data_IF_073908267994
#
_entry.id   IF_073908267994
#
_cell.length_a   1.000
_cell.length_b   1.000
_cell.length_c   1.000
_cell.angle_alpha   90.00
_cell.angle_beta   90.00
_cell.angle_gamma   90.00
#
_symmetry.space_group_name_H-M   'P 1'
#
loop_
_entity.id
_entity.type
_entity.pdbx_description
1 polymer ?
#
# COMPACT_ATOMS: atom_id res chain seq x y z
N UNK A 1 0.53 0.18 18.87
CA UNK A 1 1.43 0.67 19.43
C UNK A 1 2.72 0.36 18.39
N UNK A 2 2.53 -0.59 17.54
CA UNK A 2 3.42 -0.25 16.29
C UNK A 2 3.70 0.39 15.26
N UNK A 3 3.14 2.06 15.06
CA UNK A 3 3.06 2.86 14.31
C UNK A 3 3.59 3.63 14.76
N UNK A 4 4.58 3.94 15.91
CA UNK A 4 5.34 4.99 16.52
C UNK A 4 6.88 4.73 15.57
N UNK A 5 7.31 3.51 15.01
CA UNK A 5 8.25 3.68 14.92
C UNK A 5 8.92 3.23 13.48
N UNK A 6 7.55 2.93 13.05
CA UNK A 6 7.78 3.41 11.29
C UNK A 6 8.19 4.21 11.06
N UNK A 7 7.92 5.49 11.16
CA UNK A 7 8.25 6.91 10.62
C UNK A 7 9.89 7.34 11.26
N UNK A 8 10.13 7.09 12.26
CA UNK A 8 11.59 7.04 12.56
C UNK A 8 12.11 6.05 12.03
N UNK A 9 12.29 4.76 11.54
CA UNK A 9 12.88 3.97 10.99
C UNK A 9 12.72 4.44 9.14
N UNK A 10 11.73 4.76 8.62
CA UNK A 10 12.08 5.38 7.42
C UNK A 10 13.19 6.96 7.37
N UNK A 11 12.91 7.64 8.24
CA UNK A 11 13.71 9.03 8.46
C UNK A 11 14.88 8.35 9.07
N UNK A 12 16.01 7.63 8.90
CA UNK A 12 16.73 7.10 9.68
C UNK A 12 17.95 6.94 8.74
N UNK A 13 19.08 7.82 8.97
CA UNK A 13 20.32 8.10 8.13
C UNK A 13 21.18 7.47 8.39
N UNK A 14 21.19 6.86 9.82
CA UNK A 14 22.56 6.17 10.10
C UNK A 14 21.78 4.29 10.89
N UNK A 15 23.00 3.38 9.45
CA UNK A 15 22.01 2.20 9.79
C UNK A 15 22.17 1.81 10.95
N UNK A 16 23.08 2.26 12.36
CA UNK A 16 23.18 1.40 13.46
C UNK A 16 21.55 2.17 14.00
N UNK A 17 21.44 3.60 13.47
CA UNK A 17 20.46 4.16 14.52
C UNK A 17 19.08 2.93 14.16
N UNK A 18 19.25 2.61 13.15
CA UNK A 18 17.92 2.10 12.28
C UNK A 18 17.64 0.42 12.98
N UNK A 19 18.54 -0.10 13.48
CA UNK A 19 19.20 -1.47 14.31
C UNK A 19 19.00 -1.23 15.67
N UNK A 20 19.53 -0.21 16.45
CA UNK A 20 18.75 0.24 17.93
C UNK A 20 17.48 0.29 18.06
N UNK A 21 16.60 1.01 17.14
CA UNK A 21 15.18 1.42 16.72
C UNK A 21 14.34 -0.12 17.05
N UNK A 22 14.96 -1.27 16.04
CA UNK A 22 14.43 -2.78 15.92
C UNK A 22 14.81 -3.25 17.43
N UNK A 23 15.91 -2.92 17.97
CA UNK A 23 16.31 -3.81 19.72
C UNK A 23 15.44 -3.09 20.25
N UNK A 24 15.06 -1.69 20.24
CA UNK A 24 14.52 -1.28 21.45
C UNK A 24 12.71 -2.13 21.21
N UNK A 25 12.76 -2.00 20.07
CA UNK A 25 11.24 -2.69 19.91
C UNK A 25 11.01 -4.32 20.75
N UNK A 26 12.01 -5.00 20.09
CA UNK A 26 12.23 -6.58 20.75
C UNK A 26 12.24 -6.10 22.62
N UNK A 27 13.14 -5.45 22.63
CA UNK A 27 12.93 -5.68 24.38
C UNK A 27 11.81 -5.20 25.16
N UNK A 28 10.71 -4.17 24.32
CA UNK A 28 9.07 -4.06 24.58
C UNK A 28 8.14 -5.16 24.42
N UNK A 29 8.37 -5.83 23.33
CA UNK A 29 7.85 -6.97 23.03
C UNK A 29 8.20 -8.18 24.31
N UNK A 30 9.35 -8.45 24.21
CA UNK A 30 9.88 -9.57 25.10
C UNK A 30 9.47 -9.13 27.07
N UNK A 31 9.14 -7.87 27.08
CA UNK A 31 8.81 -7.45 28.51
C UNK A 31 7.47 -7.59 28.69
N UNK A 32 6.27 -7.69 27.42
CA UNK A 32 5.19 -7.99 27.23
C UNK A 32 4.80 -9.39 27.60
N UNK A 33 5.72 -10.58 26.93
CA UNK A 33 5.39 -11.67 27.32
C UNK A 33 5.77 -12.22 28.61
N UNK A 34 6.63 -11.49 29.44
CA UNK A 34 6.84 -12.22 30.93
C UNK A 34 5.68 -11.49 31.55
N UNK A 35 5.51 -10.02 31.75
CA UNK A 35 4.33 -9.11 32.34
C UNK A 35 3.53 -9.47 32.30
N UNK A 36 2.70 -9.74 30.85
CA UNK A 36 1.42 -9.89 30.61
C UNK A 36 0.61 -10.96 29.67
N UNK A 37 0.03 -12.27 30.62
CA UNK A 37 -0.41 -13.36 29.44
C UNK A 37 -1.28 -13.11 28.23
N UNK A 38 -2.11 -11.90 28.61
CA UNK A 38 -3.22 -11.59 27.64
C UNK A 38 -2.56 -10.60 26.13
N UNK A 39 -1.15 -10.25 26.79
CA UNK A 39 -0.67 -9.65 25.12
C UNK A 39 -0.02 -11.09 24.71
N UNK A 40 -0.03 -12.43 24.89
CA UNK A 40 1.53 -13.11 24.66
C UNK A 40 0.90 -12.73 23.00
N UNK A 41 0.00 -13.44 22.25
CA UNK A 41 -0.39 -13.99 21.31
C UNK A 41 0.64 -12.37 20.56
N UNK A 42 0.18 -11.19 20.83
CA UNK A 42 0.60 -10.22 19.72
C UNK A 42 1.65 -9.50 19.94
N UNK A 43 2.25 -10.23 21.47
CA UNK A 43 3.93 -10.10 21.39
C UNK A 43 4.79 -11.22 20.41
N UNK A 44 4.81 -12.07 20.58
CA UNK A 44 4.76 -13.69 19.66
C UNK A 44 4.74 -12.97 18.16
N UNK A 45 3.47 -12.72 17.74
CA UNK A 45 3.94 -12.24 16.38
C UNK A 45 4.51 -10.64 15.66
N UNK A 46 4.59 -10.07 16.94
CA UNK A 46 5.25 -8.92 16.71
C UNK A 46 6.90 -9.24 17.04
N UNK A 47 7.31 -10.07 17.63
CA UNK A 47 8.72 -10.53 18.17
C UNK A 47 9.14 -11.30 16.23
N UNK A 48 8.11 -11.95 15.89
CA UNK A 48 8.21 -12.74 14.46
C UNK A 48 7.99 -11.46 13.42
N UNK A 49 7.20 -10.20 13.50
CA UNK A 49 7.78 -9.38 12.33
C UNK A 49 8.68 -8.86 12.56
N UNK A 50 9.49 -8.38 13.93
CA UNK A 50 10.58 -7.83 13.80
C UNK A 50 11.82 -8.84 13.17
N UNK A 51 11.57 -9.82 13.34
CA UNK A 51 12.69 -10.59 13.00
C UNK A 51 12.67 -10.83 11.24
N UNK A 52 11.50 -10.58 10.90
CA UNK A 52 11.21 -10.52 9.32
C UNK A 52 12.31 -9.14 9.12
N UNK A 53 11.73 -7.92 9.76
CA UNK A 53 12.24 -6.85 9.41
C UNK A 53 14.13 -6.87 9.50
N UNK A 54 14.37 -7.01 10.52
CA UNK A 54 15.90 -7.67 10.70
C UNK A 54 16.66 -8.13 9.77
N UNK A 55 16.14 -9.61 9.99
CA UNK A 55 17.05 -10.28 8.44
C UNK A 55 16.70 -10.12 7.05
N UNK A 56 15.75 -9.72 6.67
CA UNK A 56 15.57 -9.05 5.48
C UNK A 56 15.74 -7.85 4.97
N UNK A 57 14.95 -7.13 5.34
CA UNK A 57 14.75 -5.38 5.56
C UNK A 57 15.86 -4.73 5.73
N UNK A 58 16.66 -4.73 7.10
CA UNK A 58 17.52 -4.21 7.57
C UNK A 58 18.90 -4.79 6.87
N UNK A 59 19.08 -5.54 6.32
CA UNK A 59 20.25 -5.90 5.56
C UNK A 59 20.85 -3.96 4.89
N UNK A 60 22.27 -3.48 5.15
CA UNK A 60 22.76 -2.59 4.79
C UNK A 60 22.35 -2.34 3.90
N UNK A 61 22.42 -2.75 2.57
CA UNK A 61 21.98 -2.15 1.39
C UNK A 61 20.98 -2.14 0.77
N UNK A 62 19.62 -3.20 1.38
CA UNK A 62 18.10 -2.75 1.33
C UNK A 62 17.95 -1.61 2.07
N UNK A 63 18.26 -1.46 3.37
CA UNK A 63 18.00 -0.75 3.94
C UNK A 63 18.00 1.01 3.23
N UNK A 64 19.38 1.07 2.89
CA UNK A 64 19.78 2.20 1.94
C UNK A 64 18.88 2.63 0.97
N UNK A 65 18.57 1.13 0.50
CA UNK A 65 17.52 1.75 -0.78
C UNK A 65 15.87 2.35 -0.38
N UNK A 66 15.83 2.56 0.73
CA UNK A 66 13.93 2.52 1.54
C UNK A 66 14.23 3.53 2.57
N UNK A 67 15.26 4.10 3.24
CA UNK A 67 15.57 4.86 4.19
C UNK A 67 15.91 6.32 3.44
N UNK A 68 15.96 7.25 4.40
CA UNK A 68 16.31 8.75 4.25
C UNK A 68 17.94 8.93 3.69
N UNK A 69 18.72 7.64 4.34
CA UNK A 69 20.16 7.74 3.56
C UNK A 69 20.68 7.72 2.49
N UNK A 70 19.45 6.46 1.67
CA UNK A 70 19.16 6.75 0.38
C UNK A 70 18.81 7.68 -0.72
N UNK A 71 18.03 8.56 0.21
CA UNK A 71 16.87 9.30 -0.21
C UNK A 71 18.16 10.71 -0.71
N UNK A 72 19.00 11.19 0.55
CA UNK A 72 19.81 12.31 0.41
C UNK A 72 21.05 11.48 -0.68
N UNK A 73 21.77 10.21 -0.74
CA UNK A 73 22.63 9.43 -1.56
C UNK A 73 21.85 9.88 -2.92
N UNK A 74 20.88 9.69 -2.97
CA UNK A 74 20.38 9.49 -4.84
C UNK A 74 20.30 11.40 -5.15
N UNK A 75 19.96 12.20 -4.18
CA UNK A 75 20.15 14.00 -4.25
C UNK A 75 21.45 14.27 -4.36
N UNK A 76 22.33 13.87 -3.65
CA UNK A 76 23.46 14.45 -4.32
C UNK A 76 24.12 13.82 -5.12
N UNK A 77 23.80 12.74 -5.84
CA UNK A 77 24.08 12.41 -7.45
C UNK A 77 22.95 13.25 -8.22
N UNK A 78 21.77 12.95 -7.84
CA UNK A 78 21.04 13.77 -9.02
C UNK A 78 21.68 15.42 -9.25
N UNK A 79 21.95 15.89 -8.16
CA UNK A 79 22.14 17.52 -7.77
C UNK A 79 20.86 18.04 -7.63
N UNK A 80 19.60 17.70 -7.07
CA UNK A 80 18.57 18.09 -6.26
C UNK A 80 18.21 18.21 -5.47
N UNK A 81 17.12 19.45 -4.07
CA UNK A 81 17.18 19.02 -3.13
C UNK A 81 16.55 17.68 -3.00
N UNK A 82 16.66 17.28 -1.58
CA UNK A 82 16.12 16.37 -1.03
C UNK A 82 14.51 15.88 -1.43
N UNK A 83 13.89 17.23 -1.35
CA UNK A 83 12.29 16.98 -1.31
C UNK A 83 11.92 16.59 -2.33
N UNK A 84 12.64 16.79 -3.60
CA UNK A 84 12.93 16.21 -5.16
C UNK A 84 12.78 14.96 -5.47
N UNK A 85 13.80 14.15 -4.55
CA UNK A 85 13.57 12.96 -4.58
C UNK A 85 12.34 12.64 -3.71
N UNK A 86 11.48 11.58 -4.98
CA UNK A 86 9.93 11.21 -4.34
C UNK A 86 10.83 9.77 -3.55
N UNK A 87 10.19 9.46 -2.26
CA UNK A 87 10.95 8.39 -1.84
C UNK A 87 10.24 7.17 -2.42
N UNK A 88 10.38 6.12 -2.43
CA UNK A 88 10.22 4.74 -3.20
C UNK A 88 8.48 4.48 -3.42
N UNK A 89 8.70 4.06 -4.62
CA UNK A 89 7.62 4.52 -5.75
C UNK A 89 6.54 3.51 -5.90
N UNK A 90 5.40 3.09 -4.91
CA UNK A 90 4.10 2.50 -4.94
C UNK A 90 3.31 3.24 -6.62
N UNK A 91 3.73 4.44 -6.66
CA UNK A 91 3.54 4.92 -8.35
C UNK A 91 4.29 4.14 -9.62
N UNK A 92 5.24 3.47 -9.22
CA UNK A 92 5.67 2.22 -9.98
C UNK A 92 4.48 1.04 -9.59
N UNK A 93 3.97 0.87 -8.73
CA UNK A 93 3.87 -0.57 -8.33
C UNK A 93 1.89 -0.17 -9.06
N UNK A 94 1.35 0.79 -8.91
CA UNK A 94 -0.03 1.43 -9.36
C UNK A 94 0.64 1.38 -11.29
N UNK A 95 1.37 1.81 -11.78
CA UNK A 95 1.79 2.07 -13.20
C UNK A 95 1.89 0.01 -13.62
N UNK A 96 2.34 -0.30 -13.03
CA UNK A 96 2.71 -2.10 -12.79
C UNK A 96 1.28 -2.47 -13.16
N UNK A 97 0.77 -2.37 -12.35
CA UNK A 97 -0.64 -3.45 -12.24
C UNK A 97 -1.62 -2.78 -13.50
N UNK A 98 -1.80 -1.14 -14.03
CA UNK A 98 -2.29 -0.80 -14.96
C UNK A 98 -1.94 -1.31 -16.39
N UNK A 99 0.01 -1.06 -16.00
CA UNK A 99 0.79 -1.65 -17.31
C UNK A 99 0.29 -3.45 -17.86
N UNK A 100 0.41 -4.22 -16.60
CA UNK A 100 0.37 -5.48 -16.99
C UNK A 100 -1.18 -6.04 -17.30
N UNK A 101 -2.34 -5.58 -16.35
CA UNK A 101 -3.67 -5.55 -16.58
C UNK A 101 -4.42 -4.95 -17.54
N UNK A 102 -3.82 -4.01 -17.93
CA UNK A 102 -4.75 -2.80 -18.92
C UNK A 102 -4.06 -3.18 -19.86
N UNK A 103 -3.04 -2.76 -20.59
CA UNK A 103 -2.15 -2.70 -21.59
C UNK A 103 -1.54 -4.32 -22.17
N UNK A 104 -0.86 -4.83 -21.28
CA UNK A 104 0.30 -5.69 -22.25
C UNK A 104 -0.91 -7.31 -21.97
N UNK A 105 -1.86 -7.14 -20.85
CA UNK A 105 -3.05 -8.55 -21.21
C UNK A 105 -3.43 -8.83 -22.25
N UNK A 106 -3.89 -7.51 -23.01
CA UNK A 106 -4.66 -7.46 -24.32
C UNK A 106 -3.88 -8.38 -25.44
N UNK A 107 -2.42 -8.04 -25.61
CA UNK A 107 -1.31 -8.63 -26.60
C UNK A 107 -1.25 -10.03 -25.71
N UNK A 108 -1.14 -10.39 -24.91
CA UNK A 108 -0.84 -11.83 -24.60
C UNK A 108 -1.45 -12.74 -25.87
N UNK A 109 -0.67 -14.00 -25.88
CA UNK A 109 -0.71 -14.92 -26.74
C UNK A 109 -1.62 -15.78 -26.32
N UNK A 110 -2.35 -16.68 -25.45
CA UNK A 110 -2.46 -17.52 -24.87
C UNK A 110 -2.12 -17.49 -23.07
N UNK A 111 -1.91 -16.33 -22.90
CA UNK A 111 -1.25 -16.18 -21.67
C UNK A 111 0.25 -16.54 -21.27
N UNK A 112 1.02 -16.82 -22.65
CA UNK A 112 2.57 -16.36 -22.92
C UNK A 112 2.93 -15.02 -22.75
N UNK A 113 4.55 -15.07 -21.92
CA UNK A 113 4.78 -13.37 -21.87
C UNK A 113 4.92 -12.90 -23.64
N UNK A 114 5.16 -12.02 -23.58
CA UNK A 114 5.33 -11.55 -25.03
C UNK A 114 7.26 -11.15 -24.95
N UNK A 115 7.36 -11.32 -26.21
CA UNK A 115 9.00 -11.53 -26.60
C UNK A 115 8.86 -9.90 -26.40
N UNK A 116 10.72 -9.59 -25.83
CA UNK A 116 10.74 -8.58 -25.69
C UNK A 116 10.85 -7.27 -26.82
N UNK A 117 11.58 -7.67 -27.45
CA UNK A 117 11.45 -6.61 -29.15
C UNK A 117 9.42 -6.20 -29.27
N UNK A 118 8.89 -7.27 -29.63
CA UNK A 118 7.89 -6.94 -29.48
C UNK A 118 6.74 -5.73 -28.33
N UNK A 119 7.33 -6.30 -27.29
CA UNK A 119 6.53 -5.89 -26.08
C UNK A 119 7.67 -3.84 -26.11
N UNK A 120 8.90 -3.76 -26.71
CA UNK A 120 9.32 -2.42 -26.71
C UNK A 120 8.43 -1.74 -27.80
N UNK A 121 8.70 -2.33 -28.98
CA UNK A 121 7.41 -1.86 -29.99
C UNK A 121 6.35 -1.38 -29.54
N UNK A 122 5.25 -2.28 -28.67
CA UNK A 122 4.01 -2.07 -27.89
C UNK A 122 3.96 -0.80 -27.11
N UNK A 123 5.27 -0.34 -26.05
CA UNK A 123 5.47 0.43 -25.51
C UNK A 123 5.28 1.62 -25.98
N UNK A 124 6.52 1.75 -26.97
CA UNK A 124 6.79 3.02 -27.65
C UNK A 124 5.58 3.43 -28.68
N UNK A 125 4.95 2.59 -29.57
CA UNK A 125 4.09 3.00 -30.57
C UNK A 125 2.71 3.17 -30.16
N UNK A 126 2.41 2.47 -28.91
CA UNK A 126 0.73 2.46 -28.30
C UNK A 126 0.38 2.86 -26.93
N UNK A 127 1.45 2.25 -25.88
CA UNK A 127 0.67 2.17 -24.22
C UNK A 127 1.54 3.19 -23.92
N UNK A 128 2.77 3.97 -24.21
CA UNK A 128 3.21 5.25 -23.55
C UNK A 128 2.29 6.65 -24.14
N UNK A 129 2.14 6.25 -25.60
CA UNK A 129 1.07 7.63 -26.25
C UNK A 129 -0.17 7.73 -25.03
N UNK A 130 -0.44 6.39 -25.06
CA UNK A 130 -1.93 6.25 -24.61
C UNK A 130 -1.96 6.44 -23.37
N UNK A 131 -0.99 6.41 -22.09
CA UNK A 131 -0.61 6.60 -20.90
C UNK A 131 -0.66 8.35 -20.54
N UNK A 132 0.41 8.95 -21.92
CA UNK A 132 0.23 10.46 -21.69
C UNK A 132 -0.84 11.30 -22.08
N UNK A 133 -1.78 11.10 -23.26
CA UNK A 133 -2.60 11.33 -23.89
C UNK A 133 -3.92 11.26 -22.43
N UNK A 134 -3.62 10.25 -21.93
CA UNK A 134 -4.66 10.06 -20.50
C UNK A 134 -4.32 11.41 -19.56
N UNK A 135 -3.18 10.79 -19.22
CA UNK A 135 -2.38 12.07 -18.68
C UNK A 135 -2.92 13.57 -18.59
N UNK A 136 -2.56 14.12 -19.39
CA UNK A 136 -2.84 14.80 -20.09
C UNK A 136 -4.30 15.73 -20.04
N UNK A 137 -5.15 14.66 -20.83
CA UNK A 137 -6.53 14.83 -20.41
C UNK A 137 -7.47 15.06 -18.65
N UNK A 138 -6.62 14.36 -18.38
CA UNK A 138 -7.25 14.27 -16.37
C UNK A 138 -6.49 15.81 -16.09
N UNK A 139 -5.27 16.15 -16.89
CA UNK A 139 -4.69 17.71 -16.08
C UNK A 139 -5.86 18.41 -16.82
N UNK A 140 -6.18 18.64 -18.00
CA UNK A 140 -7.34 19.26 -18.52
C UNK A 140 -8.42 19.79 -17.69
N UNK A 141 -9.33 18.47 -17.35
CA UNK A 141 -9.95 18.37 -16.64
C UNK A 141 -9.99 18.01 -15.70
N UNK A 142 -9.05 18.55 -14.31
CA UNK A 142 -8.91 18.41 -13.28
C UNK A 142 -9.95 18.63 -12.66
N UNK A 143 -9.95 20.19 -12.50
CA UNK A 143 -10.78 20.98 -12.24
C UNK A 143 -12.65 20.17 -11.75
N UNK A 144 -12.95 19.88 -13.28
CA UNK A 144 -14.23 19.32 -13.14
C UNK A 144 -14.36 17.88 -12.45
N UNK A 145 -13.39 16.94 -12.74
CA UNK A 145 -13.10 15.57 -12.28
C UNK A 145 -13.12 16.05 -10.41
N UNK A 146 -12.64 17.19 -9.89
CA UNK A 146 -12.33 16.88 -8.54
C UNK A 146 -14.08 17.24 -7.93
N UNK A 147 -14.26 18.43 -8.95
CA UNK A 147 -15.89 18.60 -8.46
C UNK A 147 -16.86 17.17 -8.80
N UNK A 148 -16.51 16.09 -9.63
CA UNK A 148 -17.42 15.01 -9.45
C UNK A 148 -17.01 14.20 -8.69
N UNK A 149 -15.67 14.05 -8.12
CA UNK A 149 -15.18 12.90 -7.11
C UNK A 149 -15.98 13.63 -6.04
N UNK A 150 -15.98 15.05 -5.66
CA UNK A 150 -16.70 15.89 -4.35
C UNK A 150 -18.29 15.13 -4.48
N UNK A 151 -18.75 15.32 -5.65
CA UNK A 151 -20.07 14.60 -5.35
C UNK A 151 -20.27 13.34 -5.07
N UNK A 152 -19.23 12.27 -5.56
CA UNK A 152 -18.96 11.02 -5.44
C UNK A 152 -18.75 10.60 -4.18
N UNK A 153 -18.46 11.12 -3.24
CA UNK A 153 -17.75 10.61 -2.22
C UNK A 153 -18.82 11.35 -0.85
N UNK A 154 -19.37 12.81 -1.60
CA UNK A 154 -21.06 12.76 -1.00
C UNK A 154 -21.94 11.67 -1.10
N UNK A 155 -21.96 11.16 -2.24
CA UNK A 155 -23.06 9.95 -2.29
C UNK A 155 -22.88 8.55 -2.06
N UNK A 156 -21.38 8.71 -1.24
CA UNK A 156 -21.24 7.38 -0.73
C UNK A 156 -21.38 7.31 0.51
N UNK A 157 -21.06 8.77 0.74
CA UNK A 157 -21.07 8.93 2.52
C UNK A 157 -22.59 9.12 2.84
N UNK A 158 -23.43 9.10 2.12
CA UNK A 158 -24.61 9.51 2.05
C UNK A 158 -25.50 7.73 2.11
N UNK A 159 -24.64 7.49 1.28
CA UNK A 159 -25.03 5.79 1.28
C UNK A 159 -24.82 4.89 2.73
N UNK A 160 -23.38 5.00 2.74
CA UNK A 160 -23.00 4.54 4.32
C UNK A 160 -23.87 5.15 5.34
N UNK A 161 -23.91 6.04 5.33
CA UNK A 161 -24.97 6.75 6.57
C UNK A 161 -26.79 6.12 6.62
N UNK A 162 -26.73 5.87 5.08
CA UNK A 162 -28.31 4.86 5.22
C UNK A 162 -28.45 4.02 5.06
N UNK A 163 -27.13 3.02 4.70
CA UNK A 163 -27.02 1.61 5.48
C UNK A 163 -27.10 1.51 6.47
N UNK A 164 -26.20 1.89 7.70
CA UNK A 164 -26.15 2.33 8.72
C UNK A 164 -27.10 2.82 9.66
N UNK A 165 -28.32 3.35 9.31
CA UNK A 165 -29.57 3.86 9.63
C UNK A 165 -30.46 2.60 9.56
N UNK A 166 -30.49 2.28 8.47
CA UNK A 166 -30.95 0.76 8.54
C UNK A 166 -31.08 -0.04 9.80
N UNK A 167 -29.58 -0.74 9.87
CA UNK A 167 -28.83 -1.77 10.25
C UNK A 167 -29.74 -1.25 12.07
N UNK A 168 -29.45 -0.07 12.14
CA UNK A 168 -30.03 0.50 13.49
C UNK A 168 -31.77 0.18 13.55
N UNK A 169 -32.35 0.47 12.78
CA UNK A 169 -34.19 -0.03 12.52
C UNK A 169 -34.35 -1.42 12.76
N UNK A 170 -33.36 -2.46 12.06
CA UNK A 170 -33.72 -3.94 12.26
C UNK A 170 -33.39 -4.46 13.72
N UNK A 171 -32.74 -3.36 14.44
CA UNK A 171 -32.46 -3.95 15.85
C UNK A 171 -33.74 -3.87 16.91
N UNK A 172 -33.98 -3.05 16.01
CA UNK A 172 -35.71 -2.62 17.33
C UNK A 172 -37.20 -2.91 17.06
N UNK A 173 -37.13 -4.02 16.08
CA UNK A 173 -38.57 -4.61 15.85
C UNK A 173 -38.41 -6.17 15.73
N UNK A 174 -39.19 -6.18 17.29
CA UNK A 174 -39.76 -7.76 17.13
C UNK A 174 -39.21 -8.53 16.83
N UNK A 175 -39.24 -9.90 17.06
CA UNK A 175 -39.37 -11.56 16.72
C UNK A 175 -40.52 -11.64 15.57
N UNK A 176 -40.02 -12.34 14.57
CA UNK A 176 -41.17 -14.08 14.63
C UNK A 176 -40.38 -14.17 13.56
N UNK A 177 -39.22 -15.50 13.52
CA UNK A 177 -39.32 -16.81 11.89
C UNK A 177 -38.14 -16.52 10.92
N UNK A 178 -37.37 -17.66 10.66
CA UNK A 178 -37.10 -17.92 9.65
C UNK A 178 -35.81 -17.11 9.38
N UNK A 179 -34.53 -17.13 9.93
CA UNK A 179 -33.27 -16.26 9.78
C UNK A 179 -32.41 -17.36 8.81
N UNK A 180 -32.99 -18.08 8.06
CA UNK A 180 -31.78 -18.82 7.18
C UNK A 180 -31.59 -18.03 5.25
N UNK A 181 -31.11 -17.39 5.20
CA UNK A 181 -29.69 -16.82 3.89
C UNK A 181 -28.86 -15.51 3.85
N UNK A 182 -27.94 -15.93 4.16
CA UNK A 182 -26.86 -14.68 3.76
C UNK A 182 -25.99 -14.46 4.64
N UNK A 183 -25.20 -15.35 5.30
CA UNK A 183 -23.57 -15.24 5.55
C UNK A 183 -22.43 -15.89 4.90
N UNK A 184 -22.76 -15.92 3.18
CA UNK A 184 -21.19 -16.45 2.85
C UNK A 184 -21.35 -16.01 1.42
N UNK A 185 -20.49 -14.65 1.32
CA UNK A 185 -19.73 -14.50 0.37
C UNK A 185 -18.81 -13.46 0.70
N UNK A 186 -17.82 -14.06 1.57
CA UNK A 186 -16.13 -13.31 1.53
C UNK A 186 -15.30 -14.42 2.39
N UNK A 187 -15.37 -15.55 1.52
CA UNK A 187 -13.91 -16.09 0.97
C UNK A 187 -13.59 -16.88 0.00
N UNK A 188 -11.98 -16.58 -0.40
CA UNK A 188 -11.61 -17.43 -1.76
C UNK A 188 -10.93 -16.16 -2.78
N UNK A 189 -10.15 -15.48 -2.32
CA UNK A 189 -9.40 -15.67 -3.44
C UNK A 189 -7.93 -15.55 -2.96
N UNK A 190 -7.36 -16.23 -2.87
CA UNK A 190 -5.99 -17.13 -2.58
C UNK A 190 -6.16 -18.30 -3.79
#
# INVERSE_FOLDING_TARGET
MLICNRDRLISSVEHTSAVSLIQSQRDVFQGILTRYPEGKRAAEAGLEHLHYLDHFWLKLSLWQSWSEWGRLAAAAVIKIPVEGIIPTTNHLESFNMVLKKKYIEQHLHSGHRLRFDILIILLITEILPKVYSRRRAMREHASSFLAQCSIFSRYWRSELIRASGEARAVETGACSGDAQCLLVAYRHHS
#
